data_IF_529189266598
#
_entry.id   IF_529189266598
#
_cell.length_a   1.000
_cell.length_b   1.000
_cell.length_c   1.000
_cell.angle_alpha   90.00
_cell.angle_beta   90.00
_cell.angle_gamma   90.00
#
_symmetry.space_group_name_H-M   'P 1'
#
loop_
_entity.id
_entity.type
_entity.pdbx_description
1 polymer ?
#
# COMPACT_ATOMS: atom_id res chain seq x y z
N UNK A 1 -23.45 54.16 -3.29
CA UNK A 1 -23.66 53.17 -4.25
C UNK A 1 -22.76 51.59 -3.58
N UNK A 2 -23.93 51.51 -3.28
CA UNK A 2 -23.95 49.73 -2.13
C UNK A 2 -24.07 48.92 -4.07
N UNK A 3 -22.58 48.20 -3.64
CA UNK A 3 -22.14 47.06 -4.15
C UNK A 3 -22.85 45.89 -3.63
N UNK A 4 -24.08 44.98 -4.40
CA UNK A 4 -23.98 44.14 -4.19
C UNK A 4 -23.36 43.08 -4.65
N UNK A 5 -22.20 42.74 -3.30
CA UNK A 5 -21.58 41.44 -3.33
C UNK A 5 -21.80 40.13 -3.23
N UNK A 6 -23.15 39.74 -3.90
CA UNK A 6 -23.69 37.86 -3.68
C UNK A 6 -24.22 37.32 -5.09
N UNK A 7 -23.18 37.68 -5.85
CA UNK A 7 -23.32 36.87 -7.09
C UNK A 7 -22.10 35.76 -7.13
N UNK A 8 -21.69 35.59 -6.09
CA UNK A 8 -20.76 34.35 -6.25
C UNK A 8 -21.09 32.92 -7.38
N UNK A 9 -20.61 32.78 -8.55
CA UNK A 9 -21.04 31.59 -9.00
C UNK A 9 -21.94 31.12 -8.28
N UNK A 10 -23.03 29.84 -8.37
CA UNK A 10 -23.22 28.60 -7.80
C UNK A 10 -22.00 27.64 -7.80
N UNK A 11 -21.22 27.88 -6.62
CA UNK A 11 -20.35 26.42 -6.53
C UNK A 11 -21.33 25.13 -7.30
N UNK A 12 -20.41 23.72 -8.30
CA UNK A 12 -20.94 23.23 -8.56
C UNK A 12 -21.05 22.09 -7.27
N UNK A 13 -21.82 21.03 -7.41
CA UNK A 13 -21.95 19.71 -5.97
C UNK A 13 -20.80 19.46 -5.68
N UNK A 14 -20.06 19.51 -6.64
CA UNK A 14 -18.65 18.67 -6.48
C UNK A 14 -17.66 19.75 -6.14
N UNK A 15 -17.75 20.85 -6.07
CA UNK A 15 -16.88 21.95 -5.15
C UNK A 15 -17.45 21.87 -3.70
N UNK A 16 -18.96 21.81 -3.49
CA UNK A 16 -19.32 21.82 -2.42
C UNK A 16 -18.97 20.51 -1.52
N UNK A 17 -19.08 19.42 -2.05
CA UNK A 17 -18.68 17.88 -1.54
C UNK A 17 -16.76 17.94 -1.24
N UNK A 18 -16.34 18.62 -2.22
CA UNK A 18 -14.53 18.73 -1.74
C UNK A 18 -14.47 19.92 -0.57
N UNK A 19 -14.99 20.65 -0.48
CA UNK A 19 -14.98 21.69 0.88
C UNK A 19 -15.79 21.10 1.71
N UNK A 20 -16.52 20.27 2.07
CA UNK A 20 -16.96 19.71 3.08
C UNK A 20 -16.09 18.75 3.59
N UNK A 21 -15.48 17.55 2.32
CA UNK A 21 -14.32 16.74 2.44
C UNK A 21 -12.83 17.44 2.59
N UNK A 22 -13.18 18.45 2.47
CA UNK A 22 -11.64 19.04 3.14
C UNK A 22 -11.31 19.50 4.72
N UNK A 23 -12.86 19.86 5.23
CA UNK A 23 -13.29 20.26 6.39
C UNK A 23 -13.48 18.98 7.57
N UNK A 24 -13.82 18.17 6.87
CA UNK A 24 -13.88 16.93 7.48
C UNK A 24 -12.72 15.99 8.13
N UNK A 25 -11.61 16.31 6.64
CA UNK A 25 -10.41 15.40 6.96
C UNK A 25 -9.35 16.30 7.57
N UNK A 26 -9.29 17.84 7.78
CA UNK A 26 -9.08 18.40 8.82
C UNK A 26 -9.00 18.51 9.50
N UNK A 27 -10.42 18.31 10.16
CA UNK A 27 -10.48 18.23 11.75
C UNK A 27 -10.21 16.99 12.12
N UNK A 28 -10.54 15.25 11.07
CA UNK A 28 -10.11 14.46 11.34
C UNK A 28 -8.41 14.33 12.09
N UNK A 29 -7.71 14.82 11.28
CA UNK A 29 -6.28 15.19 11.19
C UNK A 29 -5.73 15.68 12.49
N UNK A 30 -6.96 16.98 12.59
CA UNK A 30 -6.43 17.28 14.56
C UNK A 30 -6.64 16.89 15.17
N UNK A 31 -7.91 16.25 15.32
CA UNK A 31 -8.20 14.77 16.01
C UNK A 31 -8.03 13.54 16.59
N UNK A 32 -6.93 12.85 15.33
CA UNK A 32 -5.83 12.03 15.63
C UNK A 32 -4.50 12.47 16.08
N UNK A 33 -4.16 13.83 16.10
CA UNK A 33 -3.04 14.47 17.48
C UNK A 33 -3.49 14.16 18.36
N UNK A 34 -4.64 13.95 19.29
CA UNK A 34 -4.73 14.06 20.37
C UNK A 34 -4.43 12.41 20.84
N UNK A 35 -4.23 11.64 20.39
CA UNK A 35 -4.67 10.44 20.31
C UNK A 35 -3.32 9.53 19.96
N UNK A 36 -3.11 8.46 20.98
CA UNK A 36 -1.57 7.38 20.65
C UNK A 36 -1.78 7.16 19.38
N UNK A 37 -0.17 6.74 18.95
CA UNK A 37 -0.27 5.81 17.71
C UNK A 37 -0.74 4.90 17.71
N UNK A 38 -0.83 3.81 18.55
CA UNK A 38 -1.57 2.77 18.73
C UNK A 38 -2.63 3.02 18.31
N UNK A 39 -3.71 3.53 19.47
CA UNK A 39 -5.04 4.19 18.89
C UNK A 39 -5.90 4.47 17.78
N UNK A 40 -4.79 5.09 16.78
CA UNK A 40 -4.66 5.67 15.56
C UNK A 40 -4.79 4.38 14.54
N UNK A 41 -3.72 3.47 15.08
CA UNK A 41 -3.21 2.29 14.44
C UNK A 41 -4.12 1.55 14.65
N UNK A 42 -4.96 1.01 15.70
CA UNK A 42 -5.99 0.36 15.86
C UNK A 42 -7.25 0.93 14.45
N UNK A 43 -7.49 2.38 15.43
CA UNK A 43 -8.75 2.75 14.42
C UNK A 43 -8.43 2.46 12.79
N UNK A 44 -7.34 2.61 12.32
CA UNK A 44 -7.15 2.62 10.45
C UNK A 44 -6.94 0.99 10.13
N UNK A 45 -6.99 0.25 11.31
CA UNK A 45 -6.44 -1.31 10.80
C UNK A 45 -7.87 -1.84 10.77
N UNK A 46 -8.94 -1.63 11.24
CA UNK A 46 -10.34 -1.91 11.48
C UNK A 46 -10.56 -2.43 9.96
N UNK A 47 -11.00 -3.41 10.04
CA UNK A 47 -12.11 -4.66 9.10
C UNK A 47 -12.91 -3.84 8.34
N UNK A 48 -12.73 -3.53 6.79
CA UNK A 48 -13.78 -2.56 6.43
C UNK A 48 -14.14 -3.24 5.06
N UNK A 49 -15.51 -3.56 5.18
CA UNK A 49 -16.36 -4.69 4.42
C UNK A 49 -16.07 -4.56 3.10
N UNK A 50 -15.77 -5.20 1.85
CA UNK A 50 -15.50 -5.23 0.16
C UNK A 50 -16.71 -5.38 -0.43
N UNK A 51 -16.94 -4.76 -1.35
CA UNK A 51 -18.07 -4.99 -2.31
C UNK A 51 -17.62 -6.40 -2.51
N UNK A 52 -19.21 -7.04 -2.98
CA UNK A 52 -19.08 -8.66 -3.08
C UNK A 52 -18.20 -8.77 -4.50
N UNK A 53 -18.24 -7.90 -5.30
CA UNK A 53 -17.29 -7.54 -6.56
C UNK A 53 -16.31 -8.04 -6.70
N UNK A 54 -15.89 -7.74 -5.24
CA UNK A 54 -14.26 -7.10 -5.16
C UNK A 54 -13.67 -8.41 -4.69
N UNK A 55 -12.54 -8.89 -5.42
CA UNK A 55 -11.75 -10.45 -5.01
C UNK A 55 -10.80 -9.62 -3.94
N UNK A 56 -10.52 -10.28 -2.23
CA UNK A 56 -9.90 -10.08 -1.41
C UNK A 56 -9.46 -11.69 -1.13
N UNK A 57 -7.71 -11.45 -1.28
CA UNK A 57 -7.33 -12.60 -0.39
C UNK A 57 -6.11 -12.25 0.16
N UNK A 58 -5.96 -12.57 1.63
CA UNK A 58 -4.98 -11.98 2.23
C UNK A 58 -3.73 -13.26 2.22
N UNK A 59 -2.79 -12.49 2.13
CA UNK A 59 -1.23 -14.15 1.95
C UNK A 59 -0.69 -13.33 3.20
N UNK A 60 1.10 -13.77 3.40
CA UNK A 60 1.85 -13.77 4.50
C UNK A 60 2.57 -13.77 3.04
N UNK A 61 3.62 -12.67 3.11
CA UNK A 61 5.18 -12.29 2.55
C UNK A 61 6.14 -13.19 3.22
N UNK A 62 6.82 -14.55 2.56
CA UNK A 62 7.33 -15.25 3.88
C UNK A 62 8.73 -14.54 3.99
N UNK A 63 9.40 -14.85 5.26
CA UNK A 63 10.56 -14.40 5.47
C UNK A 63 11.83 -14.95 4.98
N UNK A 64 11.65 -15.26 4.08
CA UNK A 64 12.93 -15.44 2.95
C UNK A 64 13.20 -14.33 1.96
N UNK A 65 11.74 -13.68 1.71
CA UNK A 65 11.82 -12.45 1.04
C UNK A 65 11.99 -11.37 1.56
N UNK A 66 12.10 -11.68 3.17
CA UNK A 66 12.92 -10.19 3.71
C UNK A 66 14.04 -10.48 4.24
N UNK A 67 14.66 -11.32 4.55
CA UNK A 67 15.88 -11.55 4.83
C UNK A 67 16.39 -11.11 3.08
N UNK A 68 16.01 -11.79 2.38
CA UNK A 68 16.93 -10.98 0.94
C UNK A 68 16.50 -9.52 0.65
N UNK A 69 15.89 -9.40 0.89
CA UNK A 69 15.42 -7.56 0.95
C UNK A 69 16.85 -6.61 2.01
N UNK A 70 16.77 -7.01 3.18
CA UNK A 70 17.75 -6.87 4.51
C UNK A 70 18.70 -7.14 3.95
N UNK A 71 19.48 -8.17 3.56
CA UNK A 71 20.67 -8.04 2.90
C UNK A 71 21.12 -6.97 2.04
N UNK A 72 20.45 -6.90 0.77
CA UNK A 72 20.00 -6.06 -0.19
C UNK A 72 20.60 -4.29 0.38
N UNK A 73 19.34 -4.40 1.58
CA UNK A 73 19.81 -3.10 2.10
C UNK A 73 20.93 -2.82 2.55
N UNK A 74 21.30 -3.71 3.71
CA UNK A 74 22.31 -4.03 4.37
C UNK A 74 23.80 -3.32 3.53
N UNK A 75 23.81 -3.95 1.78
CA UNK A 75 24.62 -3.65 0.38
C UNK A 75 25.01 -2.34 0.11
N UNK A 76 23.41 -1.90 0.24
CA UNK A 76 22.90 -0.66 -0.52
C UNK A 76 23.40 0.60 0.66
N UNK A 77 22.96 0.27 2.06
CA UNK A 77 23.84 1.89 2.96
C UNK A 77 24.80 1.25 3.25
N UNK A 78 25.59 0.16 3.35
CA UNK A 78 27.00 0.11 3.54
C UNK A 78 27.19 0.11 5.17
N UNK A 79 28.42 0.03 5.75
CA UNK A 79 28.49 -0.05 7.28
C UNK A 79 28.08 0.89 8.02
N UNK A 80 29.03 1.82 7.28
CA UNK A 80 28.68 3.23 7.65
C UNK A 80 28.09 3.71 7.97
N UNK A 81 27.18 3.55 7.14
CA UNK A 81 25.49 4.32 7.05
C UNK A 81 24.47 3.02 8.21
N UNK A 82 24.87 2.25 8.00
CA UNK A 82 23.88 1.08 9.14
C UNK A 82 24.30 1.18 10.84
N UNK A 83 25.54 1.75 11.14
CA UNK A 83 26.24 1.83 12.40
C UNK A 83 26.12 3.49 13.07
N UNK A 84 26.22 4.70 11.94
CA UNK A 84 25.97 5.94 12.41
C UNK A 84 24.72 6.37 12.18
N UNK A 85 23.72 5.89 11.25
CA UNK A 85 22.63 6.50 11.21
C UNK A 85 21.26 5.24 11.48
N UNK A 86 21.39 3.95 10.91
CA UNK A 86 19.97 2.95 11.12
C UNK A 86 20.59 2.74 12.74
N UNK A 87 21.30 2.56 13.41
CA UNK A 87 21.91 2.38 14.63
C UNK A 87 22.04 0.74 14.86
N UNK A 88 22.50 0.07 13.63
CA UNK A 88 22.89 -1.27 13.35
C UNK A 88 22.51 -2.19 12.40
N UNK A 89 22.77 -3.47 11.98
CA UNK A 89 21.87 -4.12 11.27
C UNK A 89 20.79 -4.94 11.54
N UNK A 90 20.53 -5.38 12.86
CA UNK A 90 19.65 -6.28 13.23
C UNK A 90 18.56 -5.80 13.69
N UNK A 91 18.12 -5.18 14.49
CA UNK A 91 17.24 -4.35 15.30
C UNK A 91 15.79 -4.15 13.91
N UNK A 92 15.99 -3.64 13.21
CA UNK A 92 15.01 -3.39 11.96
C UNK A 92 14.83 -4.76 11.35
N UNK A 93 15.38 -5.73 11.24
CA UNK A 93 15.00 -7.38 11.01
C UNK A 93 14.26 -8.10 11.68
N UNK A 94 14.11 -7.36 12.71
CA UNK A 94 13.47 -8.31 14.12
C UNK A 94 11.67 -8.28 13.59
N UNK A 95 10.65 -9.48 13.61
CA UNK A 95 9.61 -9.04 13.35
C UNK A 95 8.59 -10.08 14.51
N UNK A 96 7.52 -9.46 14.56
CA UNK A 96 7.02 -10.34 15.29
C UNK A 96 5.44 -11.62 15.19
N UNK A 97 5.90 -11.05 13.89
CA UNK A 97 4.56 -12.10 12.43
C UNK A 97 5.90 -12.79 11.48
N UNK A 98 5.85 -13.91 11.32
CA UNK A 98 6.24 -14.67 10.16
C UNK A 98 6.47 -14.57 9.06
N UNK A 99 6.07 -12.95 8.86
CA UNK A 99 6.48 -12.23 7.32
C UNK A 99 6.02 -11.47 7.26
N UNK A 100 5.27 -10.40 6.25
CA UNK A 100 4.80 -9.29 5.89
C UNK A 100 3.13 -9.46 5.23
N UNK A 101 1.95 -8.97 6.44
CA UNK A 101 0.98 -9.21 5.69
C UNK A 101 0.67 -8.26 4.56
N UNK A 102 -0.09 -9.28 3.70
CA UNK A 102 -0.19 -8.36 2.26
C UNK A 102 -1.64 -9.08 1.56
N UNK A 103 -2.30 -8.47 1.19
CA UNK A 103 -3.77 -8.73 0.35
C UNK A 103 -3.53 -8.56 -1.57
N UNK A 104 -3.84 -9.78 -2.07
CA UNK A 104 -4.22 -9.53 -3.37
C UNK A 104 -5.69 -8.85 -3.55
N UNK A 105 -5.79 -8.09 -4.09
CA UNK A 105 -7.14 -7.03 -4.76
C UNK A 105 -7.15 -7.31 -6.39
N UNK A 106 -8.51 -7.90 -6.62
CA UNK A 106 -8.89 -7.45 -7.77
C UNK A 106 -10.42 -7.48 -8.29
N UNK A 107 -10.95 -7.26 -9.29
CA UNK A 107 -12.21 -7.24 -9.63
C UNK A 107 -12.40 -8.88 -9.49
N UNK A 108 -13.87 -9.24 -9.24
CA UNK A 108 -14.61 -11.11 -9.05
C UNK A 108 -13.89 -11.28 -10.32
N UNK A 109 -14.73 -10.63 -11.32
CA UNK A 109 -14.34 -11.51 -13.03
C UNK A 109 -13.27 -11.40 -13.09
N UNK A 110 -12.29 -10.72 -12.89
CA UNK A 110 -10.97 -10.38 -13.91
C UNK A 110 -10.10 -11.94 -12.49
N UNK A 111 -10.92 -12.25 -11.68
CA UNK A 111 -10.03 -13.30 -10.80
C UNK A 111 -10.87 -14.17 -11.26
N UNK A 112 -12.11 -14.62 -11.90
CA UNK A 112 -12.32 -15.91 -12.03
C UNK A 112 -11.96 -16.29 -13.82
N UNK A 113 -11.65 -14.90 -13.99
CA UNK A 113 -10.90 -15.48 -15.75
C UNK A 113 -9.23 -16.03 -15.56
N UNK A 114 -9.09 -15.41 -14.45
CA UNK A 114 -7.52 -15.69 -14.66
C UNK A 114 -7.42 -17.38 -13.80
N UNK A 115 -8.61 -17.51 -13.14
CA UNK A 115 -8.84 -19.14 -12.36
C UNK A 115 -9.16 -19.74 -13.53
N UNK A 116 -10.04 -19.77 -14.56
CA UNK A 116 -10.31 -20.95 -15.59
C UNK A 116 -9.11 -20.92 -16.32
N UNK A 117 -8.71 -19.77 -16.98
CA UNK A 117 -7.37 -19.96 -17.65
C UNK A 117 -6.21 -20.61 -17.01
N UNK A 118 -5.98 -20.53 -15.59
CA UNK A 118 -4.83 -21.74 -15.08
C UNK A 118 -5.43 -23.33 -14.94
N UNK A 119 -6.87 -23.26 -14.95
CA UNK A 119 -7.53 -25.19 -14.95
C UNK A 119 -7.41 -25.38 -16.55
N UNK A 120 -7.47 -24.77 -17.75
CA UNK A 120 -7.56 -25.53 -19.13
C UNK A 120 -5.32 -25.37 -19.06
N UNK A 121 -4.89 -24.57 -18.71
CA UNK A 121 -3.49 -24.95 -19.32
C UNK A 121 -2.89 -26.15 -18.18
N UNK A 122 -3.44 -26.38 -16.83
CA UNK A 122 -3.14 -27.38 -15.84
C UNK A 122 -3.56 -28.46 -16.33
N UNK A 123 -4.67 -28.64 -17.48
CA UNK A 123 -5.51 -30.13 -17.47
C UNK A 123 -6.26 -30.58 -16.08
N UNK A 124 -6.54 -29.46 -15.37
CA UNK A 124 -7.13 -30.11 -14.25
C UNK A 124 -8.65 -29.85 -14.54
N UNK A 125 -9.50 -30.64 -14.32
CA UNK A 125 -11.37 -30.92 -14.22
C UNK A 125 -11.82 -29.81 -12.47
N UNK A 126 -12.30 -29.32 -12.77
CA UNK A 126 -13.25 -28.58 -12.12
C UNK A 126 -13.22 -29.47 -10.41
N UNK A 127 -12.53 -30.37 -9.88
CA UNK A 127 -12.53 -31.00 -8.64
C UNK A 127 -11.56 -29.92 -7.76
N UNK A 128 -10.81 -28.78 -8.26
CA UNK A 128 -9.71 -28.48 -7.40
C UNK A 128 -10.30 -27.09 -6.96
N UNK A 129 -11.25 -26.57 -7.85
CA UNK A 129 -11.71 -25.33 -7.19
C UNK A 129 -12.69 -25.88 -5.80
N UNK A 130 -13.35 -26.47 -5.52
CA UNK A 130 -13.60 -27.29 -4.24
C UNK A 130 -12.88 -27.23 -3.08
N UNK A 131 -11.73 -27.62 -3.16
CA UNK A 131 -11.00 -28.06 -2.52
C UNK A 131 -9.95 -26.54 -2.13
N UNK A 132 -10.06 -25.49 -2.59
CA UNK A 132 -9.28 -24.26 -2.32
C UNK A 132 -10.90 -23.17 -1.29
N UNK A 133 -11.68 -23.00 -1.82
CA UNK A 133 -12.89 -22.94 -0.99
C UNK A 133 -13.32 -23.76 0.40
N UNK A 134 -12.79 -24.83 0.56
CA UNK A 134 -12.85 -25.43 1.87
C UNK A 134 -12.09 -25.16 2.45
N UNK A 135 -10.76 -24.83 2.56
CA UNK A 135 -9.22 -23.94 3.09
C UNK A 135 -9.98 -22.63 4.38
N UNK A 136 -10.36 -21.70 3.15
CA UNK A 136 -11.09 -20.63 3.41
C UNK A 136 -12.26 -20.49 4.26
N UNK A 137 -13.03 -21.65 4.30
CA UNK A 137 -14.17 -21.69 5.35
C UNK A 137 -13.91 -21.99 6.32
N UNK A 138 -12.78 -22.52 6.84
CA UNK A 138 -12.16 -22.73 8.24
C UNK A 138 -12.46 -21.57 9.40
N UNK A 139 -12.29 -20.26 8.55
CA UNK A 139 -11.81 -18.67 9.34
C UNK A 139 -13.12 -18.10 9.95
N UNK A 140 -14.64 -18.46 9.64
CA UNK A 140 -15.48 -17.47 9.96
C UNK A 140 -16.67 -18.88 10.33
N UNK A 141 -17.15 -19.05 11.59
CA UNK A 141 -18.19 -20.18 11.84
C UNK A 141 -20.04 -19.41 11.31
N UNK A 142 -19.72 -18.28 11.29
CA UNK A 142 -21.41 -17.71 11.35
C UNK A 142 -21.57 -17.14 9.56
N UNK A 143 -21.22 -17.60 8.50
CA UNK A 143 -22.02 -17.50 7.61
C UNK A 143 -22.62 -18.85 6.77
N UNK A 144 -23.39 -19.24 6.62
CA UNK A 144 -24.40 -20.21 6.55
C UNK A 144 -24.22 -20.97 5.19
N UNK A 145 -24.18 -21.51 4.70
CA UNK A 145 -23.96 -22.13 2.96
C UNK A 145 -24.09 -21.35 1.88
N UNK A 146 -22.53 -21.68 0.81
CA UNK A 146 -22.51 -20.97 -0.10
C UNK A 146 -23.52 -21.91 -0.36
N UNK A 147 -24.47 -20.74 -1.35
CA UNK A 147 -25.31 -21.36 -2.25
C UNK A 147 -24.56 -21.16 -4.06
N UNK A 148 -24.33 -22.64 -4.11
CA UNK A 148 -23.95 -22.88 -6.00
C UNK A 148 -23.43 -21.61 -6.63
N UNK A 149 -22.96 -21.81 -7.36
CA UNK A 149 -22.84 -20.43 -8.35
C UNK A 149 -23.80 -20.24 -9.03
N UNK A 150 -24.73 -19.40 -9.50
CA UNK A 150 -25.93 -19.06 -10.48
C UNK A 150 -25.14 -19.77 -11.75
N UNK A 151 -25.50 -20.74 -12.55
CA UNK A 151 -25.28 -21.63 -13.92
C UNK A 151 -25.36 -20.27 -14.70
N UNK A 152 -26.19 -19.37 -14.64
CA UNK A 152 -26.02 -18.25 -15.99
C UNK A 152 -24.78 -17.32 -15.95
N UNK A 153 -24.00 -17.45 -14.77
CA UNK A 153 -22.78 -16.21 -14.87
C UNK A 153 -21.70 -16.98 -14.91
N UNK A 154 -21.95 -18.71 -14.76
CA UNK A 154 -20.54 -19.71 -15.19
C UNK A 154 -21.31 -20.09 -16.74
N UNK A 155 -22.31 -19.26 -17.52
CA UNK A 155 -22.26 -19.48 -18.95
C UNK A 155 -21.82 -17.78 -19.63
N UNK A 156 -22.07 -17.40 -18.93
CA UNK A 156 -21.45 -16.09 -19.50
C UNK A 156 -20.27 -15.85 -19.50
N UNK A 157 -19.32 -16.34 -17.96
CA UNK A 157 -17.95 -16.46 -18.00
C UNK A 157 -17.10 -17.30 -19.10
N UNK A 158 -17.93 -18.29 -20.13
CA UNK A 158 -17.60 -19.34 -20.83
C UNK A 158 -17.87 -18.36 -22.39
N UNK A 159 -18.15 -17.03 -22.64
CA UNK A 159 -18.38 -16.89 -23.70
C UNK A 159 -17.19 -15.59 -23.99
N UNK A 160 -16.31 -15.41 -23.57
CA UNK A 160 -15.29 -14.72 -23.14
C UNK A 160 -14.11 -15.03 -24.27
N UNK A 161 -13.86 -14.57 -25.26
CA UNK A 161 -13.08 -14.97 -26.59
C UNK A 161 -11.58 -14.93 -25.32
N UNK A 162 -10.90 -15.78 -25.57
CA UNK A 162 -9.48 -15.89 -25.09
C UNK A 162 -8.35 -14.67 -26.36
N UNK A 163 -8.98 -13.68 -25.79
CA UNK A 163 -8.44 -12.86 -26.65
C UNK A 163 -6.47 -12.57 -26.38
N UNK A 164 -5.89 -12.08 -26.90
CA UNK A 164 -4.03 -11.80 -26.35
C UNK A 164 -4.56 -10.71 -25.77
N UNK A 165 -5.06 -9.61 -25.54
CA UNK A 165 -5.59 -8.51 -24.94
C UNK A 165 -6.06 -8.73 -23.36
N UNK A 166 -6.91 -9.84 -23.14
CA UNK A 166 -7.71 -10.10 -22.10
C UNK A 166 -6.46 -11.22 -21.20
N UNK A 167 -5.78 -11.56 -21.78
CA UNK A 167 -4.42 -12.46 -21.33
C UNK A 167 -3.43 -11.49 -20.75
N UNK A 168 -2.84 -10.18 -21.31
CA UNK A 168 -2.68 -9.22 -21.07
C UNK A 168 -2.47 -8.66 -19.96
N UNK A 169 -3.63 -8.04 -20.18
CA UNK A 169 -4.67 -7.50 -18.75
C UNK A 169 -4.67 -8.20 -17.65
N UNK A 170 -4.87 -9.80 -17.61
CA UNK A 170 -4.76 -10.14 -16.27
C UNK A 170 -3.64 -10.32 -15.88
N UNK A 171 -2.41 -10.24 -16.92
CA UNK A 171 -1.13 -10.05 -16.28
C UNK A 171 -0.67 -8.93 -15.61
N UNK A 172 -1.06 -7.67 -15.75
CA UNK A 172 -1.05 -6.51 -14.89
C UNK A 172 -0.84 -6.73 -13.53
N UNK A 173 0.12 -6.45 -13.03
CA UNK A 173 0.02 -6.41 -11.32
C UNK A 173 0.20 -4.64 -10.68
N UNK A 174 -0.70 -4.31 -10.14
CA UNK A 174 0.40 -3.50 -9.05
C UNK A 174 0.86 -3.62 -7.61
N UNK A 175 1.73 -3.12 -7.53
CA UNK A 175 2.45 -3.51 -6.01
C UNK A 175 1.73 -2.00 -5.62
N UNK A 176 0.91 -2.19 -4.65
CA UNK A 176 -0.09 -1.10 -4.19
C UNK A 176 0.87 -1.01 -2.49
N UNK A 177 1.62 0.03 -2.23
CA UNK A 177 1.69 0.60 -1.02
C UNK A 177 0.59 1.74 -0.23
N UNK A 178 0.28 1.74 0.87
CA UNK A 178 -0.94 2.64 1.11
C UNK A 178 -0.07 3.87 1.78
N UNK A 179 -0.97 4.64 1.62
CA UNK A 179 -0.68 6.47 2.49
C UNK A 179 -0.80 6.01 4.25
N UNK A 180 -0.59 7.09 4.84
CA UNK A 180 -0.97 6.95 6.36
C UNK A 180 0.37 7.95 7.10
N UNK A 181 1.24 8.56 6.96
CA UNK A 181 2.16 9.04 7.62
C UNK A 181 3.36 8.05 7.74
N UNK A 182 3.26 7.10 7.64
CA UNK A 182 4.74 5.69 7.98
C UNK A 182 4.02 5.70 9.71
N UNK A 183 2.97 5.99 9.41
CA UNK A 183 2.45 6.00 11.27
C UNK A 183 1.06 5.20 11.35
N UNK A 184 0.21 5.02 10.57
CA UNK A 184 -0.85 5.05 10.56
C UNK A 184 -1.73 4.28 8.75
N UNK A 185 -3.29 3.89 8.88
CA UNK A 185 -3.28 3.27 7.51
C UNK A 185 -3.26 1.89 7.33
N UNK A 186 -3.65 0.99 6.81
CA UNK A 186 -3.78 -0.24 6.11
C UNK A 186 -3.89 -0.65 4.43
N UNK A 187 -4.07 -1.55 4.80
CA UNK A 187 -4.41 -2.15 3.25
C UNK A 187 -6.24 -2.22 3.45
N UNK A 188 -6.32 -2.70 5.02
CA UNK A 188 -7.72 -2.25 4.74
C UNK A 188 -8.50 -0.62 4.70
N UNK A 189 -7.99 0.45 5.23
CA UNK A 189 -8.00 1.80 4.89
C UNK A 189 -8.37 2.25 3.17
N UNK A 190 -7.28 1.54 2.38
CA UNK A 190 -7.27 1.60 0.82
C UNK A 190 -7.54 0.53 0.11
N UNK A 191 -8.31 -0.33 0.61
CA UNK A 191 -9.38 -1.31 -0.44
C UNK A 191 -9.81 -1.26 -1.47
N UNK A 192 -10.81 0.29 -1.22
CA UNK A 192 -11.92 0.52 -2.25
C UNK A 192 -11.12 1.36 -3.04
N UNK A 193 -10.09 2.05 -2.65
CA UNK A 193 -9.06 2.57 -3.66
C UNK A 193 -8.34 1.96 -4.68
N UNK A 194 -8.06 0.93 -3.91
CA UNK A 194 -6.98 0.17 -4.72
C UNK A 194 -7.98 -1.13 -5.63
N UNK A 195 -9.33 -1.35 -5.35
CA UNK A 195 -10.43 -2.13 -6.18
C UNK A 195 -10.30 -1.14 -7.18
N UNK A 196 -11.00 0.19 -6.99
CA UNK A 196 -11.08 0.80 -8.27
C UNK A 196 -9.72 1.01 -9.35
N UNK A 197 -8.50 1.09 -8.98
CA UNK A 197 -8.21 1.04 -9.76
C UNK A 197 -7.33 -0.19 -10.36
N UNK A 198 -7.84 -1.60 -10.00
CA UNK A 198 -7.33 -3.07 -10.33
C UNK A 198 -8.77 -2.41 -11.61
N UNK A 199 -10.25 -2.54 -11.28
CA UNK A 199 -11.09 -2.45 -12.16
C UNK A 199 -10.82 -1.41 -13.59
N UNK A 200 -9.88 -0.61 -13.16
CA UNK A 200 -9.43 0.66 -14.29
C UNK A 200 -8.72 0.04 -14.96
N UNK A 201 -7.54 -0.62 -15.08
CA UNK A 201 -6.41 -0.82 -15.63
C UNK A 201 -6.47 -2.73 -15.97
N UNK A 202 -7.30 -3.65 -15.19
CA UNK A 202 -7.38 -5.03 -15.08
C UNK A 202 -6.15 -5.53 -14.60
N UNK A 203 -6.92 -6.35 -14.12
CA UNK A 203 -5.54 -7.32 -13.59
C UNK A 203 -5.35 -7.42 -12.00
N UNK A 204 -4.40 -7.42 -11.36
CA UNK A 204 -4.57 -7.44 -9.52
C UNK A 204 -3.34 -6.21 -9.14
N UNK A 205 -3.69 -6.21 -7.80
CA UNK A 205 -3.27 -5.43 -6.77
C UNK A 205 -2.59 -6.35 -5.86
N UNK A 206 -0.90 -6.16 -5.19
CA UNK A 206 -0.53 -7.08 -4.04
C UNK A 206 -0.10 -5.29 -3.50
N UNK A 207 -1.36 -5.71 -2.42
CA UNK A 207 -1.13 -4.35 -1.41
C UNK A 207 -0.55 -5.06 0.21
N UNK A 208 0.32 -4.12 0.27
CA UNK A 208 1.07 -4.43 1.27
C UNK A 208 1.03 -3.59 3.06
N UNK A 209 1.00 -4.48 4.28
CA UNK A 209 0.86 -3.99 5.23
C UNK A 209 2.23 -3.61 5.79
N UNK A 210 3.09 -3.32 5.96
CA UNK A 210 4.12 -2.85 6.06
C UNK A 210 4.25 -2.29 7.37
N UNK A 211 5.43 -2.82 8.26
CA UNK A 211 5.63 -1.97 9.67
C UNK A 211 5.43 -0.70 9.73
N UNK A 212 4.96 -0.39 10.41
CA UNK A 212 4.41 1.35 11.21
C UNK A 212 5.67 1.83 12.11
N UNK A 213 5.70 3.14 11.77
CA UNK A 213 6.48 4.03 13.41
C UNK A 213 5.20 3.80 14.13
N UNK A 214 5.83 4.66 15.42
CA UNK A 214 7.20 4.52 16.09
C UNK A 214 7.26 3.17 16.17
N UNK A 215 7.07 2.15 16.18
CA UNK A 215 7.45 0.93 16.59
C UNK A 215 8.78 0.13 15.55
N UNK A 216 8.30 0.75 14.51
CA UNK A 216 9.04 0.12 13.50
C UNK A 216 9.84 1.04 12.62
N UNK A 217 10.30 1.77 13.03
CA UNK A 217 10.80 2.93 11.88
C UNK A 217 12.12 2.95 11.43
N UNK A 218 12.28 3.97 10.46
CA UNK A 218 13.16 3.68 9.01
C UNK A 218 14.27 2.51 9.50
N UNK A 219 14.74 1.69 8.73
CA UNK A 219 14.10 1.44 7.43
C UNK A 219 13.10 0.47 7.22
N UNK A 220 12.30 -0.07 8.07
CA UNK A 220 11.36 -1.16 8.52
C UNK A 220 10.37 -1.28 7.13
N UNK A 221 10.23 -0.06 6.98
CA UNK A 221 8.78 0.07 6.13
C UNK A 221 9.32 -0.27 4.79
N UNK A 222 10.55 -0.17 4.51
CA UNK A 222 11.54 0.13 2.91
C UNK A 222 11.78 -1.02 2.61
N UNK A 223 12.06 -1.91 3.92
CA UNK A 223 12.41 -3.28 4.41
C UNK A 223 11.23 -4.25 3.25
N UNK A 224 10.31 -3.77 3.73
CA UNK A 224 8.81 -4.71 3.80
C UNK A 224 8.63 -4.37 2.49
N UNK A 225 8.72 -3.33 1.72
CA UNK A 225 8.15 -2.95 0.35
C UNK A 225 9.54 -3.27 -0.60
N UNK A 226 10.37 -3.67 -0.23
CA UNK A 226 11.35 -4.49 -1.03
C UNK A 226 11.42 -5.36 -1.01
N UNK A 227 10.66 -6.52 0.16
CA UNK A 227 10.62 -7.64 0.21
C UNK A 227 9.68 -8.34 -0.61
N UNK A 228 8.28 -7.30 -0.41
CA UNK A 228 7.11 -7.12 -1.28
C UNK A 228 7.56 -7.37 -3.02
N UNK A 229 8.23 -6.68 -3.82
CA UNK A 229 8.90 -6.56 -4.83
C UNK A 229 9.57 -7.69 -5.24
N UNK A 230 10.17 -8.35 -4.17
CA UNK A 230 11.33 -9.60 -4.57
C UNK A 230 10.07 -10.49 -4.39
N UNK A 231 9.13 -10.66 -3.71
CA UNK A 231 8.11 -11.79 -3.54
C UNK A 231 7.48 -11.86 -5.05
N UNK A 232 7.32 -10.76 -5.78
CA UNK A 232 6.72 -10.49 -6.99
C UNK A 232 7.56 -11.49 -7.59
N UNK A 233 8.95 -10.75 -8.37
CA UNK A 233 9.70 -11.22 -9.06
C UNK A 233 10.10 -12.32 -8.93
N UNK A 234 11.04 -12.69 -7.84
CA UNK A 234 10.93 -13.82 -7.24
C UNK A 234 11.01 -14.56 -6.29
N UNK A 235 9.72 -15.28 -6.38
CA UNK A 235 8.87 -15.81 -5.57
C UNK A 235 9.42 -17.23 -5.01
N UNK A 236 9.26 -17.82 -3.49
CA UNK A 236 10.13 -18.60 -2.72
C UNK A 236 9.25 -19.99 -3.45
N UNK A 237 9.66 -21.05 -3.20
CA UNK A 237 9.01 -22.13 -3.02
C UNK A 237 7.46 -22.26 -3.22
N UNK A 238 6.46 -22.83 -3.05
CA UNK A 238 5.31 -23.19 -2.78
C UNK A 238 4.54 -22.04 -2.84
N UNK A 239 5.22 -20.43 -3.01
CA UNK A 239 4.06 -19.61 -3.42
C UNK A 239 3.33 -19.72 -4.04
N UNK A 240 2.12 -19.34 -3.81
CA UNK A 240 0.80 -19.14 -4.94
C UNK A 240 0.76 -18.68 -5.97
N UNK A 241 1.50 -18.01 -6.57
CA UNK A 241 2.03 -16.99 -7.93
C UNK A 241 3.31 -17.58 -8.74
N UNK A 242 3.39 -17.88 -10.32
CA UNK A 242 5.04 -17.87 -10.43
C UNK A 242 5.24 -16.89 -10.27
N UNK A 243 6.96 -16.50 -10.49
CA UNK A 243 7.46 -15.41 -10.89
C UNK A 243 7.05 -14.45 -11.82
N UNK A 244 6.84 -12.77 -11.61
CA UNK A 244 6.08 -12.22 -12.63
C UNK A 244 6.69 -11.42 -13.34
N UNK A 245 6.60 -11.48 -14.30
CA UNK A 245 7.65 -10.26 -15.20
C UNK A 245 7.34 -8.88 -14.54
N UNK A 246 8.46 -8.26 -14.03
CA UNK A 246 9.23 -6.76 -13.95
C UNK A 246 8.60 -5.78 -14.88
N UNK A 247 8.21 -6.38 -16.15
CA UNK A 247 7.55 -5.20 -16.83
C UNK A 247 5.66 -5.10 -16.82
N UNK A 248 5.28 -6.13 -16.17
CA UNK A 248 4.11 -6.27 -15.96
C UNK A 248 3.50 -5.61 -14.36
N UNK A 249 4.59 -5.00 -13.47
CA UNK A 249 4.03 -4.94 -12.23
C UNK A 249 4.26 -2.99 -12.38
N UNK A 250 3.46 -2.57 -11.55
CA UNK A 250 3.20 -0.63 -11.74
C UNK A 250 3.92 -0.90 -9.96
N UNK A 251 4.50 -0.32 -9.81
CA UNK A 251 4.23 0.37 -8.12
C UNK A 251 3.82 1.54 -8.17
N UNK A 252 3.07 1.33 -7.04
CA UNK A 252 2.01 2.27 -6.94
C UNK A 252 1.98 2.66 -5.15
N UNK A 253 1.49 4.16 -5.10
CA UNK A 253 1.44 4.31 -3.67
C UNK A 253 0.89 6.19 -3.32
N UNK A 254 0.03 6.17 -2.20
CA UNK A 254 -0.24 7.28 -1.94
C UNK A 254 0.72 8.02 -1.04
N UNK A 255 0.35 9.38 -0.40
CA UNK A 255 1.46 10.33 0.22
C UNK A 255 2.23 9.75 0.53
N UNK A 256 3.05 8.92 1.94
CA UNK A 256 4.08 7.94 2.44
C UNK A 256 3.58 6.80 1.71
N UNK A 257 3.15 6.15 1.25
CA UNK A 257 3.19 5.07 0.37
C UNK A 257 3.71 5.43 -0.84
N UNK A 258 2.98 6.94 -1.33
CA UNK A 258 4.26 7.27 -2.50
C UNK A 258 5.22 7.51 -2.58
N UNK A 259 6.05 8.10 -1.52
CA UNK A 259 7.20 8.32 -0.81
C UNK A 259 7.71 7.24 -0.97
N UNK A 260 7.64 5.73 -0.16
CA UNK A 260 7.89 4.67 -0.63
C UNK A 260 7.60 3.75 -1.74
N UNK A 261 6.95 4.33 -2.00
CA UNK A 261 6.73 3.91 -4.01
C UNK A 261 7.99 4.57 -4.21
N UNK A 262 8.62 5.91 -4.75
CA UNK A 262 9.75 6.35 -4.83
C UNK A 262 10.96 5.86 -4.59
N UNK A 263 10.88 5.66 -3.36
CA UNK A 263 12.17 5.31 -2.93
C UNK A 263 12.64 3.71 -3.01
N UNK A 264 11.73 2.68 -3.45
CA UNK A 264 11.57 1.72 -3.78
C UNK A 264 12.19 1.15 -5.44
N UNK A 265 11.55 2.52 -6.17
CA UNK A 265 11.68 2.60 -7.62
C UNK A 265 13.55 2.90 -7.40
N UNK A 266 13.84 3.98 -6.82
CA UNK A 266 15.41 4.35 -6.75
C UNK A 266 16.14 3.25 -6.18
N UNK A 267 15.54 2.39 -4.93
CA UNK A 267 16.22 1.58 -4.61
C UNK A 267 16.38 0.40 -5.77
N UNK A 268 15.73 -0.27 -6.57
CA UNK A 268 15.34 -1.48 -7.51
C UNK A 268 16.71 -0.39 -8.34
N UNK A 269 16.62 0.63 -8.83
CA UNK A 269 17.75 1.05 -9.95
C UNK A 269 18.95 0.93 -9.51
N UNK A 270 19.42 1.52 -8.12
CA UNK A 270 20.83 1.42 -7.21
C UNK A 270 21.51 -0.06 -6.93
N UNK A 271 20.17 -0.52 -7.13
CA UNK A 271 20.80 -2.12 -6.90
C UNK A 271 20.40 -3.07 -7.97
N UNK A 272 20.63 -2.30 -9.34
CA UNK A 272 20.77 -2.72 -10.37
C UNK A 272 19.65 -4.31 -10.52
N UNK A 273 18.45 -3.84 -10.16
CA UNK A 273 17.12 -5.08 -9.85
C UNK A 273 16.31 -5.20 -11.60
N UNK A 274 15.61 -6.15 -11.56
CA UNK A 274 14.69 -5.87 -12.71
C UNK A 274 14.10 -5.46 -12.57
N UNK A 275 13.67 -4.07 -13.63
CA UNK A 275 13.27 -2.50 -13.43
C UNK A 275 11.29 -2.99 -13.57
N UNK A 276 10.68 -2.79 -12.49
CA UNK A 276 9.19 -2.60 -12.85
C UNK A 276 8.58 -1.92 -14.55
N UNK A 277 7.32 -1.67 -14.95
CA UNK A 277 6.72 -1.28 -15.86
C UNK A 277 6.42 0.73 -15.59
N UNK A 278 7.05 0.84 -14.52
CA UNK A 278 6.77 2.06 -13.66
C UNK A 278 6.09 2.45 -12.56
N UNK A 279 5.84 3.88 -12.18
CA UNK A 279 5.02 4.26 -10.75
C UNK A 279 4.15 4.79 -11.18
N UNK A 280 2.65 4.68 -10.00
CA UNK A 280 1.88 5.72 -9.74
C UNK A 280 1.78 6.06 -8.46
N UNK A 281 2.38 7.27 -8.26
CA UNK A 281 2.40 8.09 -7.47
C UNK A 281 1.91 9.11 -7.16
N UNK A 282 0.85 9.18 -6.38
CA UNK A 282 -0.62 9.94 -6.11
C UNK A 282 -0.34 10.73 -4.61
N UNK A 283 -0.05 11.91 -5.02
CA UNK A 283 0.78 12.96 -4.34
C UNK A 283 1.61 12.00 -2.92
N UNK A 284 2.41 11.89 -3.70
CA UNK A 284 3.87 11.62 -3.21
C UNK A 284 4.50 12.53 -1.99
N UNK A 285 4.68 12.48 -0.91
CA UNK A 285 5.72 12.36 0.30
C UNK A 285 6.54 12.61 -0.25
N UNK A 286 7.62 12.96 -0.53
CA UNK A 286 8.89 12.98 -1.12
C UNK A 286 9.81 14.14 -0.65
N UNK A 287 9.39 15.02 0.37
CA UNK A 287 10.81 15.85 1.50
C UNK A 287 9.50 15.63 2.70
N UNK A 288 10.56 15.24 3.51
CA UNK A 288 10.22 14.60 4.75
C UNK A 288 10.95 15.40 5.73
N UNK A 289 12.04 16.38 5.34
CA UNK A 289 12.14 17.61 5.56
C UNK A 289 11.68 19.29 5.78
N UNK A 290 10.18 18.90 4.89
CA UNK A 290 9.48 20.01 4.44
C UNK A 290 10.40 21.27 4.49
N UNK A 291 11.01 21.40 3.38
CA UNK A 291 12.12 22.28 3.25
C UNK A 291 11.46 23.51 2.24
N UNK A 292 10.81 23.16 1.63
CA UNK A 292 9.65 24.08 0.67
C UNK A 292 9.03 24.86 1.60
N UNK A 293 9.16 26.14 0.49
CA UNK A 293 8.52 27.54 1.14
C UNK A 293 6.48 27.01 1.35
N UNK A 294 6.35 26.86 0.25
CA UNK A 294 5.06 25.72 -0.08
C UNK A 294 4.22 25.33 0.73
N UNK A 295 5.25 24.58 1.74
CA UNK A 295 4.48 24.09 3.31
C UNK A 295 3.35 25.39 4.00
N UNK A 296 4.58 26.59 4.04
CA UNK A 296 3.76 27.40 4.88
C UNK A 296 2.93 28.72 4.39
N UNK A 297 2.86 28.42 2.53
CA UNK A 297 2.41 29.26 1.64
C UNK A 297 0.66 28.66 1.57
N UNK A 298 0.47 27.21 1.93
CA UNK A 298 -0.42 26.82 1.59
C UNK A 298 -1.23 26.32 2.44
N UNK A 299 -1.25 26.72 3.66
CA UNK A 299 -1.80 26.67 5.07
C UNK A 299 -3.59 26.43 5.10
N UNK A 300 -3.51 27.22 4.02
CA UNK A 300 -5.14 27.80 4.16
C UNK A 300 -6.03 26.66 3.25
N UNK A 301 -5.28 26.00 1.99
CA UNK A 301 -5.69 25.36 0.94
C UNK A 301 -5.27 23.73 1.51
N UNK A 302 -4.17 23.71 2.67
CA UNK A 302 -4.38 22.03 2.82
C UNK A 302 -4.87 21.90 4.05
N UNK A 303 -5.34 20.70 3.70
CA UNK A 303 -5.82 19.82 4.89
C UNK A 303 -5.00 18.99 6.05
N UNK A 304 -4.03 19.39 5.43
CA UNK A 304 -2.58 18.52 6.21
C UNK A 304 -2.06 19.72 6.94
N UNK A 305 -2.34 19.91 8.87
CA UNK A 305 -1.78 20.87 9.47
C UNK A 305 -0.37 21.23 9.47
N UNK A 306 -0.14 22.46 9.21
CA UNK A 306 1.64 22.61 9.26
C UNK A 306 2.24 22.39 10.30
N UNK A 307 1.37 22.08 11.90
CA UNK A 307 2.22 21.90 13.45
C UNK A 307 2.15 20.65 13.73
N UNK A 308 1.46 19.85 12.33
CA UNK A 308 0.91 18.11 13.21
C UNK A 308 2.17 17.37 13.55
N UNK A 309 1.96 16.43 14.07
CA UNK A 309 2.77 15.45 14.49
C UNK A 309 3.76 14.46 13.45
N UNK A 310 3.17 15.19 12.30
CA UNK A 310 4.06 14.73 11.03
C UNK A 310 5.25 15.66 11.29
N UNK A 311 5.61 16.96 11.61
CA UNK A 311 6.73 17.69 12.16
C UNK A 311 7.74 17.10 12.74
N UNK A 312 7.63 15.84 13.86
CA UNK A 312 8.64 15.08 14.24
C UNK A 312 9.43 14.39 13.96
N UNK A 313 9.96 14.72 13.29
CA UNK A 313 11.06 13.53 12.35
C UNK A 313 12.00 12.76 13.54
N UNK A 314 12.08 12.52 14.70
CA UNK A 314 12.35 11.73 15.75
C UNK A 314 11.31 10.55 16.09
N UNK A 315 10.52 10.32 15.47
CA UNK A 315 8.64 9.42 15.66
C UNK A 315 9.17 8.50 14.07
N UNK A 316 10.04 8.94 13.24
CA UNK A 316 10.30 8.42 11.69
C UNK A 316 11.17 7.77 12.02
N UNK A 317 12.03 8.24 12.56
CA UNK A 317 13.66 7.81 12.20
C UNK A 317 14.36 7.71 13.99
N UNK A 318 15.27 6.76 14.11
CA UNK A 318 15.65 6.06 15.49
C UNK A 318 16.47 7.02 15.10
N UNK A 319 16.69 8.38 15.66
CA UNK A 319 17.82 8.76 16.59
C UNK A 319 18.53 7.92 17.30
N UNK A 320 20.04 8.18 16.78
CA UNK A 320 21.19 7.38 17.98
C UNK A 320 21.32 8.41 19.19
N UNK A 321 21.17 7.89 20.45
CA UNK A 321 20.99 8.15 21.50
C UNK A 321 21.94 9.78 21.96
N UNK A 322 22.68 10.05 21.12
CA UNK A 322 23.54 11.21 20.88
C UNK A 322 23.02 12.38 19.85
N UNK A 323 22.25 11.73 19.02
CA UNK A 323 21.52 12.83 18.00
C UNK A 323 20.92 13.59 18.69
N UNK A 324 20.37 14.16 19.63
CA UNK A 324 19.61 14.74 20.78
C UNK A 324 20.25 16.23 20.46
N UNK A 325 21.10 15.94 20.44
CA UNK A 325 22.42 17.48 20.41
C UNK A 325 22.06 18.40 19.01
N UNK A 326 21.73 17.59 17.84
CA UNK A 326 21.78 18.15 16.46
C UNK A 326 20.25 18.68 16.56
N UNK A 327 18.88 17.92 16.83
CA UNK A 327 17.88 18.29 16.41
C UNK A 327 17.06 19.69 17.32
N UNK A 328 18.13 19.73 18.86
CA UNK A 328 18.11 21.28 19.73
C UNK A 328 18.79 22.60 19.12
N UNK A 329 19.25 22.20 17.80
CA UNK A 329 20.04 23.72 17.17
C UNK A 329 19.41 24.41 16.14
N UNK A 330 18.15 23.34 15.47
CA UNK A 330 17.10 24.22 14.52
C UNK A 330 15.83 24.41 15.50
N UNK A 331 16.14 25.57 16.37
CA UNK A 331 15.30 26.12 16.79
C UNK A 331 14.01 27.37 15.70
N UNK A 332 12.59 27.74 15.84
CA UNK A 332 12.50 28.44 14.84
C UNK A 332 13.03 29.75 14.78
N UNK A 333 13.51 29.54 13.49
CA UNK A 333 14.13 30.58 12.58
C UNK A 333 13.06 32.11 13.36
N UNK A 334 13.09 33.03 13.96
CA UNK A 334 12.32 33.79 14.31
C UNK A 334 12.29 34.60 13.05
#
# INVERSE_FOLDING_TARGET
LLGCGWCAPRESANEFLYDQLFHLISKLTIYLTHHTAEDVQKLTDQLVPVPPWCYDQQVMIPLECCHKSAALLQTYFGPEMMQSFIGGPRWWQMRSQAGIPADWIAHYSDYHSAMAKRGRKAGYHTSMLHRLTRHTARVNPRHEHPTEPDPHLVREAGRFADTTEESERLSRIVLYIHGGAYYFGSVNTHKYMIHRLTTKFGGFALAVNYRKAPQFPFPCAIQDCLAAYLYLIDPPSGAPHPAIDPSRIVVAGDSAGGGLALALLQLIRDLDLPRPAGGLLLSPWSDLTHSFPSILQNTKTDYIPPYSFLHRPSVLWPLPRDAGALVRTTGPVS
#
